data_IF_760919485596
#
_entry.id   IF_760919485596
#
_cell.length_a   1.000
_cell.length_b   1.000
_cell.length_c   1.000
_cell.angle_alpha   90.00
_cell.angle_beta   90.00
_cell.angle_gamma   90.00
#
_symmetry.space_group_name_H-M   'P 1'
#
loop_
_entity.id
_entity.type
_entity.pdbx_description
1 polymer ?
#
# COMPACT_ATOMS: atom_id res chain seq x y z
N UNK A 1 -13.64 4.47 -14.33
CA UNK A 1 -11.87 4.01 -14.80
C UNK A 1 -11.32 5.03 -13.96
N UNK A 2 -11.79 5.85 -12.78
CA UNK A 2 -11.47 7.14 -12.36
C UNK A 2 -11.53 6.77 -10.73
N UNK A 3 -12.22 6.39 -10.08
CA UNK A 3 -11.92 6.14 -8.70
C UNK A 3 -10.74 5.77 -8.28
N UNK A 4 -9.84 4.58 -8.84
CA UNK A 4 -8.93 3.75 -8.60
C UNK A 4 -7.47 4.71 -8.61
N UNK A 5 -7.40 5.53 -9.42
CA UNK A 5 -6.80 6.61 -9.96
C UNK A 5 -6.40 7.55 -8.74
N UNK A 6 -7.46 8.23 -8.32
CA UNK A 6 -7.75 9.42 -7.23
C UNK A 6 -6.88 8.33 -6.02
N UNK A 7 -7.11 7.22 -5.16
CA UNK A 7 -6.61 6.67 -4.29
C UNK A 7 -5.02 6.25 -4.40
N UNK A 8 -4.55 6.31 -5.31
CA UNK A 8 -2.82 5.90 -5.41
C UNK A 8 -2.28 7.24 -4.75
N UNK A 9 -2.86 8.33 -5.37
CA UNK A 9 -2.14 9.33 -4.37
C UNK A 9 -2.12 9.59 -2.76
N UNK A 10 -2.84 9.40 -1.98
CA UNK A 10 -3.14 9.42 -0.93
C UNK A 10 -2.37 8.42 -0.25
N UNK A 11 -2.12 7.02 -0.75
CA UNK A 11 -1.05 6.15 -0.74
C UNK A 11 0.08 6.80 -0.68
N UNK A 12 0.42 6.67 -1.75
CA UNK A 12 1.67 7.52 -2.23
C UNK A 12 2.42 8.75 -0.78
N UNK A 13 1.22 9.22 -0.50
CA UNK A 13 1.39 10.58 0.45
C UNK A 13 1.89 9.85 1.79
N UNK A 14 0.94 8.83 1.94
CA UNK A 14 1.24 8.20 3.13
C UNK A 14 2.78 7.34 3.19
N UNK A 15 3.24 6.95 2.03
CA UNK A 15 4.23 6.08 1.87
C UNK A 15 5.59 7.00 2.13
N UNK A 16 5.35 7.98 1.58
CA UNK A 16 6.55 8.87 1.89
C UNK A 16 6.39 10.03 2.94
N UNK A 17 5.63 10.01 3.91
CA UNK A 17 5.79 10.43 5.24
C UNK A 17 6.32 9.50 6.23
N UNK A 18 6.46 7.93 5.96
CA UNK A 18 6.98 6.70 6.91
C UNK A 18 8.32 6.68 6.06
N UNK A 19 8.46 6.74 4.70
CA UNK A 19 9.83 6.00 4.47
C UNK A 19 10.28 7.57 3.15
N UNK A 20 10.47 8.32 4.17
CA UNK A 20 10.83 9.72 3.24
C UNK A 20 12.09 9.74 2.61
N UNK A 21 13.06 8.54 2.31
CA UNK A 21 14.19 8.47 1.77
C UNK A 21 13.94 7.21 0.60
N UNK A 22 13.01 6.74 0.32
CA UNK A 22 12.75 5.77 -0.39
C UNK A 22 12.33 5.82 -1.41
N UNK A 23 12.67 5.45 -2.69
CA UNK A 23 12.06 5.18 -3.98
C UNK A 23 10.64 4.59 -3.81
N UNK A 24 9.74 5.09 -4.63
CA UNK A 24 8.56 3.87 -4.83
C UNK A 24 8.19 4.17 -6.28
N UNK A 25 7.74 2.77 -6.46
CA UNK A 25 7.58 2.41 -7.86
C UNK A 25 5.60 2.27 -7.61
N UNK A 26 4.75 2.49 -8.58
CA UNK A 26 3.83 2.14 -8.63
C UNK A 26 3.48 1.44 -9.74
N UNK A 27 3.12 -0.10 -9.22
CA UNK A 27 2.63 -1.05 -10.53
C UNK A 27 1.03 -1.59 -10.52
N UNK A 28 0.35 -0.88 -11.81
CA UNK A 28 -1.06 -1.91 -12.01
C UNK A 28 -0.83 -3.20 -12.54
N UNK A 29 -1.34 -4.61 -11.46
CA UNK A 29 -1.93 -5.71 -12.41
C UNK A 29 -2.63 -5.48 -13.47
N UNK A 30 -2.36 -6.79 -14.10
CA UNK A 30 -3.41 -6.78 -15.44
C UNK A 30 -4.49 -6.99 -15.23
N UNK A 31 -5.34 -7.56 -14.17
CA UNK A 31 -6.47 -7.91 -13.09
C UNK A 31 -7.25 -6.83 -12.91
N UNK A 32 -6.15 -5.61 -12.86
CA UNK A 32 -6.67 -3.99 -11.95
C UNK A 32 -7.50 -4.50 -10.41
N UNK A 33 -7.29 -5.76 -9.93
CA UNK A 33 -7.84 -5.88 -8.42
C UNK A 33 -6.93 -4.98 -7.00
N UNK A 34 -5.62 -4.58 -7.70
CA UNK A 34 -4.80 -3.93 -6.73
C UNK A 34 -4.16 -2.60 -7.12
N UNK A 35 -3.91 -1.86 -5.89
CA UNK A 35 -2.47 -1.29 -6.30
C UNK A 35 -1.90 -2.01 -5.13
N UNK A 36 -0.30 -1.48 -6.32
CA UNK A 36 0.90 -2.14 -5.78
C UNK A 36 2.05 -1.45 -5.73
N UNK A 37 2.66 -1.12 -4.76
CA UNK A 37 3.74 -0.12 -4.75
C UNK A 37 5.19 -1.21 -4.21
N UNK A 38 6.29 -0.89 -4.80
CA UNK A 38 7.31 -1.02 -3.88
C UNK A 38 8.21 0.06 -3.98
N UNK A 39 8.68 -0.49 -2.25
CA UNK A 39 9.09 0.62 -1.99
C UNK A 39 10.77 0.23 -1.42
N UNK A 40 11.53 1.03 -1.93
CA UNK A 40 13.00 0.87 -2.08
C UNK A 40 13.93 1.90 -0.75
N UNK A 41 14.35 1.64 0.41
CA UNK A 41 15.13 1.93 1.46
C UNK A 41 16.42 1.67 1.74
N UNK A 42 17.71 2.30 1.55
CA UNK A 42 18.49 1.86 2.40
C UNK A 42 19.21 0.12 1.57
N UNK A 43 19.03 0.21 0.64
CA UNK A 43 19.04 -1.66 0.36
C UNK A 43 18.01 -2.75 0.60
N UNK A 44 16.88 -2.19 0.95
CA UNK A 44 15.47 -3.23 1.55
C UNK A 44 14.80 -2.77 0.31
N UNK A 45 13.66 -3.55 0.08
CA UNK A 45 12.47 -3.90 -1.08
C UNK A 45 11.47 -4.08 0.21
N UNK A 46 10.53 -3.26 -0.50
CA UNK A 46 9.05 -3.66 0.59
C UNK A 46 8.23 -3.71 -0.13
N UNK A 47 6.79 -4.92 -0.11
CA UNK A 47 5.97 -4.76 -1.09
C UNK A 47 4.51 -4.54 -0.52
N UNK A 48 3.94 -3.48 -0.81
CA UNK A 48 2.19 -3.11 -0.29
C UNK A 48 1.17 -3.21 -1.33
N UNK A 49 0.03 -3.99 -1.28
CA UNK A 49 -0.49 -4.24 -2.13
C UNK A 49 -1.72 -3.35 -1.23
N UNK A 50 -2.23 -2.79 -2.09
CA UNK A 50 -4.04 -2.43 -1.69
C UNK A 50 -5.08 -2.81 -2.43
N UNK A 51 -5.58 -3.63 -1.73
CA UNK A 51 -6.66 -4.13 -3.00
C UNK A 51 -8.04 -3.38 -2.99
N UNK A 52 -8.49 -3.48 -4.29
CA UNK A 52 -9.61 -2.39 -4.69
C UNK A 52 -11.21 -2.63 -3.89
N UNK A 53 -11.07 -3.78 -3.48
CA UNK A 53 -11.80 -4.25 -2.44
C UNK A 53 -12.54 -3.38 -1.25
N UNK A 54 -11.09 -2.85 -0.60
CA UNK A 54 -10.72 -2.30 0.84
C UNK A 54 -10.98 -0.95 1.20
N UNK A 55 -10.83 -0.19 -0.74
CA UNK A 55 -10.81 1.41 -1.32
C UNK A 55 -12.53 1.50 -1.24
N UNK A 56 -13.38 0.52 -1.93
CA UNK A 56 -14.68 0.40 -2.39
C UNK A 56 -15.52 1.37 -1.11
N UNK A 57 -15.04 0.73 -0.37
CA UNK A 57 -16.13 1.17 1.15
C UNK A 57 -15.75 2.68 1.83
N UNK A 58 -14.48 3.11 1.08
CA UNK A 58 -13.81 4.11 1.94
C UNK A 58 -13.89 5.39 1.42
N UNK A 59 -13.62 6.40 1.47
CA UNK A 59 -13.31 8.02 1.35
C UNK A 59 -11.81 8.13 0.93
N UNK A 60 -11.38 9.00 0.07
CA UNK A 60 -10.23 9.19 -0.64
C UNK A 60 -9.42 9.90 0.70
N UNK A 61 -10.12 10.90 1.90
CA UNK A 61 -9.57 11.26 2.76
C UNK A 61 -9.31 10.33 3.79
N UNK A 62 -9.98 9.22 3.71
CA UNK A 62 -10.07 8.25 4.72
C UNK A 62 -8.83 6.90 4.71
N UNK A 63 -7.90 7.30 3.26
CA UNK A 63 -6.81 6.48 3.28
C UNK A 63 -5.98 6.22 3.59
N UNK A 64 -5.26 7.74 4.45
CA UNK A 64 -4.24 7.67 5.60
C UNK A 64 -4.75 6.98 7.39
N UNK A 65 -5.69 7.25 7.32
CA UNK A 65 -6.40 6.87 8.46
C UNK A 65 -6.60 5.09 8.20
N UNK A 66 -6.79 4.46 7.72
CA UNK A 66 -6.74 3.28 7.19
C UNK A 66 -5.67 2.11 7.51
N UNK A 67 -4.87 2.81 6.28
CA UNK A 67 -3.21 2.31 6.76
C UNK A 67 -2.45 2.59 8.29
N UNK A 68 -2.81 3.78 8.35
CA UNK A 68 -2.27 4.03 10.05
C UNK A 68 -3.19 2.79 10.68
N UNK A 69 -4.42 2.55 10.68
CA UNK A 69 -5.17 1.45 11.95
C UNK A 69 -5.11 0.19 11.09
N UNK A 70 -4.08 -0.34 10.44
CA UNK A 70 -3.33 -1.53 10.06
C UNK A 70 -1.98 -1.60 10.30
N UNK A 71 -1.40 -0.41 10.86
CA UNK A 71 0.28 -0.33 11.19
C UNK A 71 0.59 -0.62 9.89
N UNK A 72 0.33 -0.20 8.77
CA UNK A 72 1.12 -0.73 7.67
C UNK A 72 2.74 -0.64 7.36
N UNK A 73 3.02 0.57 7.63
CA UNK A 73 4.59 0.73 7.93
C UNK A 73 5.41 0.13 8.43
N UNK A 74 4.98 0.07 9.99
CA UNK A 74 5.96 -0.88 11.09
C UNK A 74 5.86 -2.29 10.56
N UNK A 75 4.53 -2.92 9.97
CA UNK A 75 4.75 -4.29 9.55
C UNK A 75 5.42 -4.19 8.08
N UNK A 76 5.47 -3.67 7.11
CA UNK A 76 7.02 -3.54 6.47
C UNK A 76 7.90 -3.45 6.91
N UNK A 77 8.25 -3.09 7.52
CA UNK A 77 9.76 -2.83 8.73
C UNK A 77 9.72 -4.34 9.30
N UNK A 78 9.18 -4.42 9.90
CA UNK A 78 8.88 -5.88 10.71
C UNK A 78 9.59 -7.18 9.90
N UNK A 79 8.76 -6.87 8.99
CA UNK A 79 8.38 -8.00 7.57
C UNK A 79 9.76 -8.43 7.10
N UNK A 80 10.27 -7.26 6.50
CA UNK A 80 11.06 -6.68 5.56
C UNK A 80 10.50 -7.34 3.67
N UNK A 81 11.19 -8.15 2.96
CA UNK A 81 10.87 -8.35 1.52
C UNK A 81 9.19 -9.02 1.77
N UNK A 82 9.19 -9.11 2.68
CA UNK A 82 7.29 -10.02 2.87
C UNK A 82 6.14 -8.69 2.21
N UNK A 83 5.33 -9.46 1.13
CA UNK A 83 4.19 -8.78 0.95
C UNK A 83 3.47 -8.90 1.76
N UNK A 84 2.78 -7.66 2.23
CA UNK A 84 1.67 -7.00 2.44
C UNK A 84 0.53 -6.49 1.71
N UNK A 85 -0.53 -7.55 2.00
CA UNK A 85 -1.93 -7.20 1.12
C UNK A 85 -2.99 -6.46 2.37
N UNK A 86 -3.64 -5.45 1.83
CA UNK A 86 -4.30 -4.49 2.77
C UNK A 86 -5.69 -5.22 1.92
N UNK A 87 -6.32 -5.45 2.61
CA UNK A 87 -7.80 -6.22 2.67
C UNK A 87 -8.57 -5.55 3.60
N UNK A 88 -10.77 -5.46 2.95
CA UNK A 88 -11.13 -4.68 4.29
C UNK A 88 -11.48 -5.24 5.44
N UNK A 89 -10.55 -6.82 5.77
CA UNK A 89 -10.93 -7.43 6.64
C UNK A 89 -9.25 -7.44 7.81
N UNK A 90 -8.98 -6.27 7.09
CA UNK A 90 -7.09 -6.68 7.84
C UNK A 90 -5.94 -6.64 6.35
N UNK A 91 -4.40 -6.92 7.05
CA UNK A 91 -3.91 -7.39 6.06
C UNK A 91 -3.17 -8.54 6.16
N UNK A 92 -2.94 -9.17 5.31
CA UNK A 92 -2.98 -10.97 5.04
C UNK A 92 -0.98 -10.27 5.01
N UNK A 93 -0.61 -11.33 5.22
CA UNK A 93 0.80 -11.77 4.69
C UNK A 93 1.05 -12.90 3.64
N UNK A 94 1.68 -12.38 2.56
CA UNK A 94 1.42 -14.12 1.89
C UNK A 94 2.54 -13.90 0.53
N UNK A 95 3.06 -14.97 0.01
CA UNK A 95 3.88 -15.02 -0.91
C UNK A 95 3.42 -14.37 -2.05
N UNK A 96 4.18 -13.51 -2.92
CA UNK A 96 4.05 -12.76 -4.31
C UNK A 96 3.05 -13.52 -5.17
#
# INVERSE_FOLDING_TARGET
MTAYAEFSKPILDYISKQFPDATVEVWEHEKKESLNFNILENERSFVLRVMHECLADIEVSEVEQLLTNYNVAQVLRDIGDFPIVVTNMGCIFGSP
#
